data_IF_250881775025
#
_entry.id   IF_250881775025
#
_cell.length_a   1.000
_cell.length_b   1.000
_cell.length_c   1.000
_cell.angle_alpha   90.00
_cell.angle_beta   90.00
_cell.angle_gamma   90.00
#
_symmetry.space_group_name_H-M   'P 1'
#
loop_
_entity.id
_entity.type
_entity.pdbx_description
1 polymer ?
#
# COMPACT_ATOMS: atom_id res chain seq x y z
N UNK A 1 52.02 -4.14 37.69
CA UNK A 1 51.06 -5.08 36.30
C UNK A 1 49.54 -5.56 36.95
N UNK A 2 48.76 -4.73 37.14
CA UNK A 2 47.71 -4.70 37.76
C UNK A 2 45.96 -4.01 37.42
N UNK A 3 46.32 -3.64 36.78
CA UNK A 3 45.18 -2.64 36.15
C UNK A 3 44.96 -2.96 34.86
N UNK A 4 45.63 -4.10 34.15
CA UNK A 4 44.75 -4.81 32.73
C UNK A 4 44.03 -5.76 33.01
N UNK A 5 44.40 -6.64 34.10
CA UNK A 5 43.25 -7.44 34.98
C UNK A 5 41.82 -6.52 34.54
N UNK A 6 42.02 -5.83 35.19
CA UNK A 6 40.31 -5.34 36.12
C UNK A 6 39.75 -5.03 34.71
N UNK A 7 40.16 -4.17 33.73
CA UNK A 7 39.26 -4.14 32.61
C UNK A 7 38.91 -5.45 31.82
N UNK A 8 39.50 -6.68 31.55
CA UNK A 8 39.18 -7.71 31.32
C UNK A 8 38.39 -7.98 31.64
N UNK A 9 38.25 -8.31 33.36
CA UNK A 9 36.93 -8.47 34.27
C UNK A 9 35.63 -7.62 34.02
N UNK A 10 35.93 -6.07 33.84
CA UNK A 10 34.70 -5.25 33.39
C UNK A 10 34.22 -5.62 31.99
N UNK A 11 34.88 -5.90 30.91
CA UNK A 11 34.49 -6.31 29.44
C UNK A 11 33.83 -7.41 29.55
N UNK A 12 34.28 -8.62 30.32
CA UNK A 12 33.22 -9.96 30.78
C UNK A 12 32.23 -9.58 30.84
N UNK A 13 32.17 -9.14 32.39
CA UNK A 13 30.76 -8.52 32.92
C UNK A 13 29.63 -7.92 31.74
N UNK A 14 30.18 -6.87 31.23
CA UNK A 14 29.36 -6.27 30.11
C UNK A 14 28.92 -7.37 29.06
N UNK A 15 29.18 -8.17 28.85
CA UNK A 15 28.77 -9.23 27.82
C UNK A 15 27.64 -10.32 28.68
N UNK A 16 27.63 -10.52 29.68
CA UNK A 16 26.78 -11.57 30.30
C UNK A 16 25.61 -10.14 30.69
N UNK A 17 25.84 -9.36 31.06
CA UNK A 17 24.98 -8.09 31.44
C UNK A 17 24.21 -7.77 30.26
N UNK A 18 24.52 -8.23 28.47
CA UNK A 18 23.76 -7.46 27.47
C UNK A 18 23.63 -8.79 27.10
N UNK A 19 22.50 -9.70 27.05
CA UNK A 19 22.38 -10.80 26.13
C UNK A 19 21.45 -10.44 25.18
N UNK A 20 22.32 -10.35 23.88
CA UNK A 20 22.11 -10.49 22.29
C UNK A 20 20.96 -11.21 22.39
N UNK A 21 19.48 -11.62 21.96
CA UNK A 21 18.78 -12.36 21.61
C UNK A 21 19.27 -12.69 20.11
N UNK A 22 19.92 -13.60 19.88
CA UNK A 22 20.19 -14.13 18.80
C UNK A 22 18.65 -14.95 18.37
N UNK A 23 18.22 -14.46 16.71
CA UNK A 23 17.44 -15.07 16.60
C UNK A 23 17.11 -16.75 16.36
N UNK A 24 16.68 -17.21 17.64
CA UNK A 24 16.73 -18.89 18.08
C UNK A 24 15.58 -19.45 16.94
N UNK A 25 15.35 -20.03 16.14
CA UNK A 25 14.49 -20.61 15.24
C UNK A 25 13.46 -21.28 15.57
N UNK A 26 13.48 -21.61 16.79
CA UNK A 26 12.33 -22.87 16.88
C UNK A 26 11.66 -21.93 18.72
N UNK A 27 10.54 -21.35 18.33
CA UNK A 27 9.17 -21.28 19.07
C UNK A 27 8.54 -22.07 20.21
N UNK A 28 8.88 -23.01 20.81
CA UNK A 28 8.24 -24.40 21.25
C UNK A 28 7.03 -23.34 22.29
N UNK A 29 5.46 -23.73 21.67
CA UNK A 29 4.25 -23.22 22.25
C UNK A 29 3.89 -24.45 22.73
N UNK A 30 3.77 -24.53 24.31
CA UNK A 30 2.77 -25.71 24.52
C UNK A 30 1.19 -26.35 24.10
N UNK A 31 0.93 -25.59 23.48
CA UNK A 31 -0.45 -25.53 23.06
C UNK A 31 -0.51 -26.02 22.02
N UNK A 32 0.57 -25.59 20.72
CA UNK A 32 0.64 -26.08 19.14
C UNK A 32 1.50 -26.80 18.64
N UNK A 33 0.85 -28.00 17.97
CA UNK A 33 1.85 -28.90 17.85
C UNK A 33 2.96 -28.12 16.92
N UNK A 34 4.00 -28.80 16.95
CA UNK A 34 5.36 -28.49 16.76
C UNK A 34 5.28 -28.46 14.51
N UNK A 35 4.77 -27.77 14.42
CA UNK A 35 5.62 -27.81 12.48
C UNK A 35 6.70 -27.26 11.96
N UNK A 36 7.57 -28.32 11.63
CA UNK A 36 8.70 -28.21 10.41
C UNK A 36 8.42 -26.87 9.27
N UNK A 37 9.37 -26.15 9.29
CA UNK A 37 9.21 -25.17 8.12
C UNK A 37 10.61 -24.98 7.61
N UNK A 38 10.51 -25.33 6.05
CA UNK A 38 11.98 -25.04 5.31
C UNK A 38 12.58 -23.86 5.83
N UNK A 39 13.89 -23.39 5.56
CA UNK A 39 14.62 -21.64 5.89
C UNK A 39 14.38 -21.35 4.44
N UNK A 40 13.61 -20.15 4.52
CA UNK A 40 13.22 -19.35 4.17
C UNK A 40 11.83 -18.86 3.83
N UNK A 41 10.82 -19.52 3.73
CA UNK A 41 9.15 -19.48 4.66
C UNK A 41 9.26 -18.85 5.94
N UNK A 42 9.36 -17.54 5.86
CA UNK A 42 8.67 -16.73 7.31
C UNK A 42 7.50 -16.73 7.52
N UNK A 43 6.41 -17.37 8.10
CA UNK A 43 5.44 -17.55 8.66
C UNK A 43 5.79 -16.40 9.29
N UNK A 44 5.43 -15.07 8.97
CA UNK A 44 5.30 -13.99 9.69
C UNK A 44 3.47 -14.04 10.09
N UNK A 45 3.41 -14.98 11.59
CA UNK A 45 2.38 -14.91 12.20
C UNK A 45 2.03 -14.13 13.28
N UNK A 46 1.93 -12.80 12.63
CA UNK A 46 1.06 -12.09 13.00
C UNK A 46 0.38 -11.54 11.90
N UNK A 47 -1.07 -12.43 11.55
CA UNK A 47 -1.80 -12.28 10.49
C UNK A 47 -1.87 -11.42 9.26
N UNK A 48 -1.41 -11.52 8.26
CA UNK A 48 -1.96 -10.11 7.13
C UNK A 48 -3.68 -10.56 6.81
N UNK A 49 -3.95 -12.44 7.22
CA UNK A 49 -5.41 -12.35 6.79
C UNK A 49 -6.33 -12.11 8.26
N UNK A 50 -5.46 -11.74 9.77
CA UNK A 50 -6.50 -11.36 10.59
C UNK A 50 -6.63 -9.76 10.16
N UNK A 51 -5.36 -8.82 10.15
CA UNK A 51 -5.68 -7.78 9.09
C UNK A 51 -6.68 -7.36 8.35
N UNK A 52 -6.50 -8.12 7.31
CA UNK A 52 -7.65 -8.12 5.97
C UNK A 52 -8.86 -8.14 6.84
N UNK A 53 -9.74 -9.44 7.49
CA UNK A 53 -10.51 -9.42 8.08
C UNK A 53 -11.12 -8.32 9.23
N UNK A 54 -10.33 -8.09 9.92
CA UNK A 54 -10.12 -6.38 10.54
C UNK A 54 -10.30 -5.38 9.94
N UNK A 55 -9.98 -5.49 8.77
CA UNK A 55 -10.45 -4.38 7.94
C UNK A 55 -11.99 -4.00 7.44
N UNK A 56 -12.19 -5.53 6.87
CA UNK A 56 -13.31 -5.93 6.33
C UNK A 56 -14.78 -5.98 7.20
N UNK A 57 -14.13 -6.18 8.34
CA UNK A 57 -15.15 -6.24 9.68
C UNK A 57 -15.14 -4.68 9.87
N UNK A 58 -14.62 -3.90 9.63
CA UNK A 58 -14.48 -2.24 9.68
C UNK A 58 -15.14 -1.74 8.54
N UNK A 59 -15.40 -1.95 7.39
CA UNK A 59 -15.95 -1.64 5.88
C UNK A 59 -17.49 -2.28 6.44
N UNK A 60 -17.89 -3.63 6.55
CA UNK A 60 -18.67 -3.78 7.20
C UNK A 60 -20.05 -2.48 8.12
N UNK A 61 -18.71 -2.37 8.88
CA UNK A 61 -19.24 -1.63 10.13
C UNK A 61 -19.18 -0.26 9.56
N UNK A 62 -19.56 0.22 8.48
CA UNK A 62 -19.33 1.57 7.65
C UNK A 62 -18.27 2.46 8.24
N UNK A 63 -17.21 2.27 9.12
CA UNK A 63 -16.65 2.55 9.35
C UNK A 63 -15.04 2.59 8.22
N UNK A 64 -15.13 3.15 7.13
CA UNK A 64 -14.17 3.55 6.11
C UNK A 64 -13.18 3.44 6.69
N UNK A 65 -13.03 4.81 7.23
CA UNK A 65 -11.89 5.50 7.79
C UNK A 65 -10.67 4.61 8.45
N UNK A 66 -11.19 3.68 8.88
CA UNK A 66 -10.62 2.48 9.59
C UNK A 66 -10.49 1.46 9.33
N UNK A 67 -11.11 1.29 8.01
CA UNK A 67 -11.26 0.01 7.26
C UNK A 67 -9.78 0.45 6.47
N UNK A 68 -9.58 1.93 5.62
CA UNK A 68 -8.37 2.13 5.12
C UNK A 68 -7.14 1.74 5.91
N UNK A 69 -7.22 2.95 6.76
CA UNK A 69 -5.57 2.72 7.75
C UNK A 69 -5.00 0.89 8.32
N UNK A 70 -6.56 -0.02 8.14
CA UNK A 70 -5.57 -1.07 8.68
C UNK A 70 -5.35 -1.71 7.50
N UNK A 71 -6.40 -1.55 6.32
CA UNK A 71 -5.34 -1.76 4.65
C UNK A 71 -4.36 -1.46 4.18
N UNK A 72 -4.15 -0.24 4.61
CA UNK A 72 -2.91 0.52 4.76
C UNK A 72 -1.37 -0.26 5.43
N UNK A 73 -1.93 -0.58 6.68
CA UNK A 73 -1.05 -0.87 7.62
C UNK A 73 -0.44 -2.42 6.96
N UNK A 74 -1.54 -3.09 6.85
CA UNK A 74 -1.25 -4.24 5.97
C UNK A 74 -0.82 -4.36 4.84
N UNK A 75 -0.49 -3.89 4.11
CA UNK A 75 0.23 -3.73 2.99
C UNK A 75 1.51 -3.26 3.17
N UNK A 76 1.69 -1.99 3.98
CA UNK A 76 3.24 -2.05 4.54
C UNK A 76 4.08 -2.84 5.41
N UNK A 77 3.48 -3.54 6.57
CA UNK A 77 3.70 -4.40 6.73
C UNK A 77 4.00 -6.28 6.17
N UNK A 78 3.05 -6.28 5.22
CA UNK A 78 2.92 -7.63 4.70
C UNK A 78 2.82 -7.21 2.69
N UNK A 79 3.72 -6.53 2.46
CA UNK A 79 3.86 -6.14 0.83
C UNK A 79 3.41 -7.52 -0.14
N UNK A 80 4.24 -8.69 0.84
CA UNK A 80 4.21 -9.99 -0.52
C UNK A 80 3.12 -10.85 0.20
N UNK A 81 2.22 -11.02 0.71
CA UNK A 81 1.02 -11.11 1.05
C UNK A 81 -0.14 -11.80 -0.10
N UNK A 82 -0.89 -12.88 -0.13
CA UNK A 82 -1.77 -12.87 -1.28
C UNK A 82 -2.92 -12.00 -1.27
N UNK A 83 -2.90 -11.39 -0.12
CA UNK A 83 -3.92 -10.83 0.30
C UNK A 83 -3.53 -8.99 0.15
N UNK A 84 -2.67 -9.20 0.14
CA UNK A 84 -1.32 -7.36 -0.34
C UNK A 84 -2.33 -6.41 -1.15
N UNK A 85 -2.63 -7.45 -2.65
CA UNK A 85 -3.13 -6.43 -3.81
C UNK A 85 -4.66 -6.25 -3.50
N UNK A 86 -5.36 -7.24 -3.20
CA UNK A 86 -6.89 -7.37 -2.32
C UNK A 86 -7.07 -6.11 -1.53
N UNK A 87 -6.14 -6.29 -0.10
CA UNK A 87 -6.26 -5.01 0.51
C UNK A 87 -5.84 -3.80 0.17
N UNK A 88 -5.10 -3.47 -1.00
CA UNK A 88 -4.75 -2.17 -1.90
C UNK A 88 -5.74 -1.47 -2.36
N UNK A 89 -6.69 -2.34 -2.95
CA UNK A 89 -7.51 -2.21 -3.86
C UNK A 89 -8.77 -2.01 -3.26
N UNK A 90 -8.97 -2.55 -2.37
CA UNK A 90 -10.53 -2.04 -1.27
C UNK A 90 -9.95 -0.83 -0.58
N UNK A 91 -8.65 -0.45 -0.10
CA UNK A 91 -8.41 0.95 0.23
C UNK A 91 -8.87 2.14 -1.21
N UNK A 92 -8.03 1.95 -1.88
CA UNK A 92 -8.25 2.98 -3.29
C UNK A 92 -9.84 2.94 -3.54
N UNK A 93 -10.88 1.98 -3.74
CA UNK A 93 -12.18 1.88 -3.37
C UNK A 93 -12.71 2.80 -2.69
N UNK A 94 -12.72 2.33 -1.04
CA UNK A 94 -12.97 3.03 0.19
C UNK A 94 -12.70 4.72 -0.11
N UNK A 95 -11.37 4.61 -0.64
CA UNK A 95 -10.98 6.28 -0.72
C UNK A 95 -11.63 7.10 -1.78
N UNK A 96 -11.72 6.35 -2.62
CA UNK A 96 -12.60 6.90 -3.85
C UNK A 96 -14.89 7.16 -3.26
N UNK A 97 -14.69 6.39 -2.46
CA UNK A 97 -16.63 6.44 -2.05
C UNK A 97 -15.84 7.55 -0.63
N UNK A 98 -15.30 8.16 -0.30
CA UNK A 98 -14.99 8.95 0.14
C UNK A 98 -15.01 10.42 -0.03
N UNK A 99 -14.80 10.61 -1.53
CA UNK A 99 -14.73 11.03 -2.71
C UNK A 99 -13.34 12.41 -2.66
N UNK A 100 -12.51 11.72 -2.16
CA UNK A 100 -10.85 11.65 -2.32
C UNK A 100 -10.33 11.45 -3.02
N UNK A 101 -10.67 11.37 -4.69
CA UNK A 101 -10.09 11.27 -5.93
C UNK A 101 -8.41 11.18 -5.68
N UNK A 102 -8.52 12.17 -5.23
CA UNK A 102 -6.57 12.48 -5.40
C UNK A 102 -6.13 11.61 -4.40
N UNK A 103 -6.36 11.42 -3.97
CA UNK A 103 -6.01 9.92 -3.35
C UNK A 103 -6.10 8.66 -3.39
N UNK A 104 -7.25 8.39 -3.93
CA UNK A 104 -7.77 7.39 -4.54
C UNK A 104 -6.86 7.20 -6.04
N UNK A 105 -6.72 7.82 -6.37
CA UNK A 105 -5.83 7.64 -8.01
C UNK A 105 -4.34 6.85 -7.44
N UNK A 106 -3.53 7.76 -6.94
CA UNK A 106 -2.06 7.00 -6.52
C UNK A 106 -2.18 5.99 -5.50
N UNK A 107 -3.36 5.20 -4.86
CA UNK A 107 -3.39 4.44 -4.76
C UNK A 107 -3.71 2.89 -5.56
N UNK A 108 -4.32 2.86 -6.52
CA UNK A 108 -4.72 2.48 -8.14
C UNK A 108 -3.42 2.67 -8.62
N UNK A 109 -2.55 3.18 -9.18
CA UNK A 109 -1.28 3.49 -9.54
C UNK A 109 -0.78 2.52 -8.78
N UNK A 110 -0.25 2.42 -7.38
CA UNK A 110 0.24 1.64 -6.95
C UNK A 110 0.25 0.49 -6.93
N UNK A 111 -1.30 -0.18 -6.85
CA UNK A 111 -1.98 -1.29 -6.87
C UNK A 111 -1.18 -1.89 -8.69
N UNK A 112 -1.10 -1.50 -9.65
CA UNK A 112 -0.96 -2.27 -10.56
C UNK A 112 0.87 -2.02 -10.95
N UNK A 113 1.58 -0.69 -10.46
CA UNK A 113 3.49 -1.10 -10.30
C UNK A 113 3.17 -1.93 -9.32
N UNK A 114 3.13 -2.30 -8.38
CA UNK A 114 3.56 -3.07 -7.65
C UNK A 114 3.14 -4.57 -7.77
N UNK A 115 1.65 -4.80 -8.00
CA UNK A 115 0.90 -5.78 -8.43
C UNK A 115 0.47 -5.89 -9.51
N UNK A 116 1.04 -6.09 -10.98
CA UNK A 116 0.67 -6.30 -12.31
C UNK A 116 0.20 -7.86 -12.90
N UNK A 117 0.26 -8.52 -11.36
CA UNK A 117 -1.03 -9.64 -11.48
C UNK A 117 -2.28 -9.74 -10.76
N UNK A 118 -2.44 -8.58 -10.74
CA UNK A 118 -3.52 -8.81 -9.69
C UNK A 118 -4.94 -9.14 -10.53
N UNK A 119 -5.88 -9.50 -9.85
CA UNK A 119 -7.29 -9.96 -10.66
C UNK A 119 -7.92 -8.72 -10.86
N UNK A 120 -7.66 -7.77 -9.75
CA UNK A 120 -8.34 -6.17 -9.94
C UNK A 120 -7.69 -5.58 -10.95
N UNK A 121 -6.55 -6.05 -11.74
CA UNK A 121 -5.98 -4.83 -12.88
C UNK A 121 -6.63 -3.80 -13.57
N UNK A 122 -7.73 -4.41 -14.36
CA UNK A 122 -8.23 -4.22 -15.10
C UNK A 122 -9.55 -3.03 -14.21
N UNK A 123 -9.51 -3.50 -13.21
CA UNK A 123 -10.72 -3.00 -12.52
C UNK A 123 -9.78 -1.09 -11.76
N UNK A 124 -8.84 -1.37 -11.78
CA UNK A 124 -8.20 -0.66 -11.15
C UNK A 124 -7.73 0.36 -12.25
N UNK A 125 -7.68 0.20 -13.66
CA UNK A 125 -7.20 1.48 -14.58
C UNK A 125 -8.42 1.46 -15.11
N UNK A 126 -9.69 0.92 -15.17
CA UNK A 126 -11.21 1.76 -15.27
C UNK A 126 -11.46 2.87 -13.87
N UNK A 127 -11.26 2.26 -12.66
CA UNK A 127 -11.16 3.46 -11.99
C UNK A 127 -10.66 4.28 -11.71
N UNK A 128 -9.45 4.54 -12.35
CA UNK A 128 -8.24 5.76 -12.70
C UNK A 128 -8.52 6.43 -13.65
N UNK A 129 -9.31 5.66 -14.67
CA UNK A 129 -9.92 6.22 -15.82
C UNK A 129 -10.71 6.92 -15.43
N UNK A 130 -12.08 6.47 -14.84
CA UNK A 130 -13.12 7.61 -14.73
C UNK A 130 -12.72 8.84 -13.32
N UNK A 131 -11.87 8.47 -12.33
CA UNK A 131 -11.47 9.64 -11.73
C UNK A 131 -10.38 10.52 -12.76
N UNK A 132 -9.99 10.23 -13.65
CA UNK A 132 -9.36 10.88 -14.56
C UNK A 132 -10.10 12.01 -15.61
N UNK A 133 -11.29 11.29 -15.65
CA UNK A 133 -12.12 11.97 -16.69
C UNK A 133 -13.16 13.12 -15.64
N UNK A 134 -13.36 12.63 -13.69
CA UNK A 134 -14.18 13.34 -13.28
C UNK A 134 -13.19 14.58 -13.24
N UNK A 135 -11.59 14.47 -12.86
CA UNK A 135 -11.17 15.69 -12.80
C UNK A 135 -11.09 16.76 -13.87
N UNK A 136 -10.78 15.90 -14.92
CA UNK A 136 -10.75 16.63 -16.66
C UNK A 136 -12.16 17.34 -16.33
N UNK A 137 -12.87 17.14 -16.17
CA UNK A 137 -14.27 17.81 -16.22
C UNK A 137 -14.50 18.68 -14.93
N UNK A 138 -14.45 18.62 -13.93
CA UNK A 138 -13.70 19.32 -12.68
C UNK A 138 -13.80 20.82 -12.92
N UNK A 139 -14.88 21.60 -12.54
CA UNK A 139 -14.95 23.34 -12.97
C UNK A 139 -13.29 23.28 -11.83
N UNK A 140 -12.34 24.18 -11.97
CA UNK A 140 -11.40 24.62 -11.52
C UNK A 140 -11.91 25.29 -9.70
N UNK A 141 -11.46 24.35 -9.23
CA UNK A 141 -11.49 25.01 -7.35
C UNK A 141 -10.81 26.15 -7.10
N UNK A 142 -11.65 27.19 -7.20
CA UNK A 142 -11.60 28.84 -6.30
C UNK A 142 -11.38 28.40 -5.05
N UNK A 143 -10.22 28.26 -4.32
CA UNK A 143 -10.39 28.44 -2.82
C UNK A 143 -9.65 30.08 -2.50
N UNK A 144 -10.33 30.39 -2.09
CA UNK A 144 -9.99 31.90 -1.52
C UNK A 144 -9.48 33.23 -2.83
N UNK A 145 -9.83 32.72 -3.80
CA UNK A 145 -9.50 33.89 -5.57
C UNK A 145 -8.04 33.08 -5.69
N UNK A 146 -7.52 32.30 -5.39
CA UNK A 146 -6.26 31.39 -5.51
C UNK A 146 -7.01 30.17 -6.43
N UNK A 147 -6.28 29.88 -7.73
CA UNK A 147 -6.16 28.61 -8.43
C UNK A 147 -4.99 28.11 -8.15
N UNK A 148 -5.91 26.77 -7.14
CA UNK A 148 -5.23 25.82 -6.00
C UNK A 148 -5.08 24.89 -7.06
N UNK A 149 -3.96 24.28 -7.69
CA UNK A 149 -3.71 23.06 -8.62
C UNK A 149 -4.70 23.17 -9.40
N UNK A 150 -4.35 22.95 -11.11
CA UNK A 150 -5.11 22.74 -11.80
C UNK A 150 -5.56 21.37 -11.76
N UNK A 151 -7.03 20.71 -11.91
CA UNK A 151 -7.41 19.82 -11.52
C UNK A 151 -7.21 18.72 -13.16
N UNK A 152 -6.74 19.74 -14.11
CA UNK A 152 -6.12 19.35 -15.37
C UNK A 152 -5.17 18.69 -15.57
N UNK A 153 -4.06 19.03 -14.40
CA UNK A 153 -2.87 18.50 -14.36
C UNK A 153 -2.71 17.36 -13.50
N UNK A 154 -3.31 17.13 -12.82
CA UNK A 154 -3.95 15.68 -12.12
C UNK A 154 -4.42 14.78 -12.74
N UNK A 155 -4.99 15.05 -13.85
CA UNK A 155 -5.74 14.47 -15.02
C UNK A 155 -4.88 13.58 -15.96
N UNK A 156 -4.14 14.45 -16.50
CA UNK A 156 -2.89 14.42 -17.39
C UNK A 156 -2.20 13.31 -16.54
N UNK A 157 -1.78 13.19 -15.48
CA UNK A 157 -0.96 12.36 -14.57
C UNK A 157 -1.30 11.25 -14.40
N UNK A 158 -2.72 10.85 -14.32
CA UNK A 158 -3.43 9.71 -13.98
C UNK A 158 -3.67 9.22 -15.62
N UNK A 159 -4.04 10.34 -16.42
CA UNK A 159 -3.92 9.07 -17.67
C UNK A 159 -2.88 9.07 -18.44
N UNK A 160 -1.99 9.50 -18.30
CA UNK A 160 -0.63 9.00 -18.44
C UNK A 160 -0.04 8.15 -17.86
N UNK A 161 -0.32 7.66 -16.45
CA UNK A 161 -0.03 6.41 -16.03
C UNK A 161 -0.51 5.32 -15.99
N UNK A 162 -1.78 5.39 -16.89
CA UNK A 162 -2.81 4.84 -17.52
C UNK A 162 -2.15 3.98 -18.78
N UNK A 163 -1.13 5.04 -19.35
CA UNK A 163 -0.89 4.55 -20.62
C UNK A 163 0.51 3.97 -20.28
N UNK A 164 1.23 4.41 -19.62
CA UNK A 164 2.22 3.98 -19.38
C UNK A 164 2.27 2.05 -18.53
N UNK A 165 1.42 1.95 -17.94
CA UNK A 165 0.55 1.16 -17.23
C UNK A 165 0.44 -0.85 -18.07
N UNK A 166 -0.45 0.11 -19.01
CA UNK A 166 -0.97 -0.99 -20.08
C UNK A 166 -1.12 0.36 -21.59
N UNK A 167 0.08 -0.29 -21.87
CA UNK A 167 0.39 0.53 -23.56
C UNK A 167 -1.07 -0.04 -24.54
N UNK A 168 -1.30 -0.91 -24.11
CA UNK A 168 -2.40 -1.62 -25.25
C UNK A 168 -4.13 -2.15 -24.33
N UNK A 169 -4.20 -0.98 -23.87
CA UNK A 169 -5.61 -1.62 -22.98
C UNK A 169 -6.28 -1.21 -23.60
N UNK A 170 -7.77 -1.23 -23.44
CA UNK A 170 -9.16 -0.59 -24.22
C UNK A 170 -8.94 0.97 -23.72
N UNK A 171 -8.86 1.08 -22.99
CA UNK A 171 -8.71 2.94 -21.92
C UNK A 171 -7.45 3.97 -22.96
N UNK A 172 -6.76 3.06 -23.63
CA UNK A 172 -4.98 3.51 -23.49
C UNK A 172 -5.21 4.74 -24.73
N UNK A 173 -5.68 4.64 -25.98
CA UNK A 173 -6.28 5.58 -26.49
C UNK A 173 -7.10 6.92 -26.65
N UNK A 174 -7.81 6.81 -25.59
CA UNK A 174 -9.18 7.46 -25.36
C UNK A 174 -8.04 8.48 -24.14
N UNK A 175 -7.44 7.82 -23.15
CA UNK A 175 -6.61 8.38 -22.37
C UNK A 175 -5.50 9.65 -23.01
N UNK A 176 -4.99 9.50 -24.16
CA UNK A 176 -4.06 9.71 -24.95
C UNK A 176 -4.79 11.23 -25.95
N UNK A 177 -5.60 10.80 -26.30
CA UNK A 177 -6.85 11.52 -26.35
C UNK A 177 -7.11 12.77 -25.34
N UNK A 178 -7.26 12.47 -24.48
CA UNK A 178 -7.67 13.57 -22.90
C UNK A 178 -6.44 14.28 -22.61
N UNK A 179 -5.43 13.50 -22.77
CA UNK A 179 -4.32 13.97 -22.26
C UNK A 179 -4.31 15.40 -23.81
N UNK A 180 -4.41 15.11 -24.63
CA UNK A 180 -3.99 16.32 -25.72
C UNK A 180 -5.12 17.25 -25.78
N UNK A 181 -6.62 17.04 -25.40
CA UNK A 181 -7.29 17.71 -24.93
C UNK A 181 -7.14 18.77 -23.63
N UNK A 182 -6.69 18.06 -22.91
CA UNK A 182 -5.98 18.74 -21.01
C UNK A 182 -5.27 20.02 -21.64
N UNK A 183 -3.98 19.73 -22.51
CA UNK A 183 -3.21 20.61 -22.68
C UNK A 183 -3.44 21.93 -23.70
N UNK A 184 -4.37 21.61 -24.83
CA UNK A 184 -4.80 22.55 -25.24
C UNK A 184 -6.01 23.88 -24.46
N UNK A 185 -6.58 23.49 -23.27
CA UNK A 185 -7.15 24.26 -22.50
C UNK A 185 -6.23 25.30 -21.90
#
# INVERSE_FOLDING_TARGET
MTYRFRFVLLFAAACVAFPERSPAPVIFRPSEKAKYKAPGEVEISGNANELFAQAEAAEQNGDRGRAIKIYKRMVKRYPRSDKAPEATFRSAKLTELQGDLLKAAPIYRGLMEIYPQTAHFQEAIESQFRIGEILLNGKKRKILGVPVGSTLEEAVEIFAAIVRSAPYGRYTARAQFDIGRAREK
#
